data_IF_155232809608
#
_entry.id   IF_155232809608
#
_cell.length_a   1.000
_cell.length_b   1.000
_cell.length_c   1.000
_cell.angle_alpha   90.00
_cell.angle_beta   90.00
_cell.angle_gamma   90.00
#
_symmetry.space_group_name_H-M   'P 1'
#
loop_
_entity.id
_entity.type
_entity.pdbx_description
1 polymer ?
#
# COMPACT_ATOMS: atom_id res chain seq x y z
N UNK A 1 5.01 4.99 7.91
CA UNK A 1 4.84 3.39 7.75
C UNK A 1 4.47 2.89 6.48
N UNK A 2 4.29 0.98 6.50
CA UNK A 2 4.02 0.94 5.00
C UNK A 2 3.16 -0.29 5.10
N UNK A 3 2.02 -0.18 4.33
CA UNK A 3 1.04 -1.03 3.88
C UNK A 3 0.95 -1.62 2.46
N UNK A 4 1.20 -2.92 1.90
CA UNK A 4 1.27 -3.53 1.00
C UNK A 4 -0.46 -4.39 1.00
N UNK A 5 -1.31 -4.04 -0.18
CA UNK A 5 -2.71 -4.35 -0.62
C UNK A 5 -2.41 -4.92 -1.42
N UNK A 6 -3.29 -6.02 -1.62
CA UNK A 6 -3.89 -7.27 -2.39
C UNK A 6 -5.40 -6.85 -3.12
N UNK A 7 -5.66 -6.43 -4.43
CA UNK A 7 -6.92 -6.27 -4.62
C UNK A 7 -7.55 -7.19 -5.28
N UNK A 8 -8.83 -7.16 -6.33
CA UNK A 8 -8.93 -8.14 -7.31
C UNK A 8 -8.55 -7.82 -8.71
N UNK A 9 -7.25 -8.63 -9.31
CA UNK A 9 -6.41 -8.56 -9.99
C UNK A 9 -6.89 -7.42 -11.17
N UNK A 10 -6.20 -6.83 -11.92
CA UNK A 10 -6.16 -5.55 -12.53
C UNK A 10 -7.16 -4.14 -12.19
N UNK A 11 -7.11 -4.04 -11.38
CA UNK A 11 -7.65 -3.05 -10.19
C UNK A 11 -6.43 -2.28 -9.16
N UNK A 12 -5.19 -2.88 -9.17
CA UNK A 12 -4.16 -2.09 -8.94
C UNK A 12 -4.03 -0.70 -9.02
N UNK A 13 -3.91 -0.26 -10.22
CA UNK A 13 -2.87 1.01 -10.35
C UNK A 13 -4.46 1.71 -9.79
N UNK A 14 -5.82 1.63 -10.25
CA UNK A 14 -6.94 2.68 -9.90
C UNK A 14 -7.19 2.88 -8.29
N UNK A 15 -7.17 1.41 -7.52
CA UNK A 15 -6.88 0.97 -6.15
C UNK A 15 -6.12 1.89 -5.44
N UNK A 16 -4.68 2.10 -6.27
CA UNK A 16 -3.57 2.81 -5.29
C UNK A 16 -3.92 4.14 -5.42
N UNK A 17 -4.28 4.88 -6.75
CA UNK A 17 -4.61 6.59 -7.10
C UNK A 17 -5.76 6.58 -6.32
N UNK A 18 -6.56 6.05 -6.35
CA UNK A 18 -8.37 6.54 -5.60
C UNK A 18 -7.71 6.49 -4.04
N UNK A 19 -6.67 5.35 -3.70
CA UNK A 19 -6.48 5.27 -2.02
C UNK A 19 -5.63 6.81 -1.57
N UNK A 20 -4.26 6.56 -2.92
CA UNK A 20 -3.81 8.10 -2.47
C UNK A 20 -4.45 9.24 -2.22
N UNK A 21 -5.29 9.54 -3.02
CA UNK A 21 -6.44 10.69 -3.14
C UNK A 21 -6.89 11.26 -1.90
N UNK A 22 -7.48 9.78 -1.77
CA UNK A 22 -8.38 9.84 -0.11
C UNK A 22 -7.43 10.21 0.58
N UNK A 23 -6.36 9.70 1.18
CA UNK A 23 -5.40 9.45 2.14
C UNK A 23 -5.08 11.18 2.39
N UNK A 24 -4.43 11.42 1.13
CA UNK A 24 -4.04 12.84 0.85
C UNK A 24 -4.96 13.58 1.32
N UNK A 25 -6.24 13.72 0.78
CA UNK A 25 -7.41 14.73 1.04
C UNK A 25 -8.00 14.33 2.67
N UNK A 26 -7.81 13.37 3.41
CA UNK A 26 -7.90 12.95 4.65
C UNK A 26 -7.00 13.76 5.86
N UNK A 27 -5.39 14.12 5.18
CA UNK A 27 -4.75 15.24 5.50
C UNK A 27 -3.21 14.47 5.90
N UNK A 28 -2.86 13.16 5.07
CA UNK A 28 -1.96 12.65 5.12
C UNK A 28 -0.88 13.37 3.46
N UNK A 29 -0.38 14.65 3.43
CA UNK A 29 -0.09 15.20 2.32
C UNK A 29 1.38 14.63 1.99
N UNK A 30 2.10 13.65 2.70
CA UNK A 30 3.30 12.72 2.67
C UNK A 30 2.65 11.09 2.10
N UNK A 31 1.92 10.91 1.77
CA UNK A 31 1.03 9.99 1.38
C UNK A 31 1.62 9.47 -0.15
N UNK A 32 2.46 8.23 -0.49
CA UNK A 32 2.74 7.64 -1.67
C UNK A 32 2.18 6.49 -1.97
N UNK A 33 1.38 6.06 -3.03
CA UNK A 33 0.97 4.68 -3.63
C UNK A 33 1.61 4.52 -4.93
N UNK A 34 1.96 3.17 -4.75
CA UNK A 34 2.63 2.97 -6.15
C UNK A 34 2.24 1.15 -5.97
N UNK A 35 1.38 0.26 -7.59
CA UNK A 35 1.27 -0.61 -8.15
C UNK A 35 2.60 -0.79 -8.16
N UNK A 36 2.94 -2.28 -7.75
CA UNK A 36 4.07 -3.30 -8.20
C UNK A 36 3.79 -4.31 -8.76
N UNK A 37 2.63 -5.03 -8.79
CA UNK A 37 2.43 -6.45 -9.31
C UNK A 37 1.10 -6.39 -9.49
N UNK A 38 0.77 -7.39 -10.95
CA UNK A 38 -0.85 -7.54 -10.87
C UNK A 38 -1.39 -7.88 -9.92
N UNK A 39 -2.78 -6.92 -9.01
CA UNK A 39 -3.06 -7.11 -8.30
C UNK A 39 -2.90 -6.51 -6.71
N UNK A 40 -1.60 -5.66 -6.51
CA UNK A 40 -1.03 -5.44 -5.81
C UNK A 40 -0.54 -4.13 -5.92
N UNK A 41 -0.76 -3.46 -4.76
CA UNK A 41 0.12 -2.16 -4.52
C UNK A 41 0.43 -2.05 -3.02
N UNK A 42 1.51 -1.27 -2.93
CA UNK A 42 1.53 -0.59 -1.53
C UNK A 42 1.75 0.96 -1.32
N UNK A 43 1.25 0.86 -0.51
CA UNK A 43 1.02 2.47 0.23
C UNK A 43 2.35 3.13 1.17
N UNK A 44 3.30 4.23 1.54
CA UNK A 44 3.60 5.08 2.67
C UNK A 44 2.72 5.93 2.95
N UNK A 45 2.49 5.90 4.32
CA UNK A 45 1.76 6.82 5.05
C UNK A 45 2.36 7.43 6.60
N UNK A 46 1.87 8.37 7.18
CA UNK A 46 2.69 8.93 7.90
C UNK A 46 1.74 8.79 9.37
N UNK A 47 0.05 9.00 9.23
CA UNK A 47 -0.23 8.51 10.13
C UNK A 47 -1.71 7.78 9.75
N UNK A 48 -2.18 6.44 10.21
CA UNK A 48 -2.83 5.16 10.12
C UNK A 48 -4.50 5.80 10.59
N UNK A 49 -5.10 6.92 10.74
CA UNK A 49 -6.00 7.40 11.29
C UNK A 49 -6.48 7.91 9.71
N UNK A 50 -6.09 8.40 8.96
CA UNK A 50 -5.90 8.81 7.68
C UNK A 50 -6.38 7.93 6.70
N UNK A 51 -5.64 6.87 6.61
CA UNK A 51 -5.66 5.18 5.92
C UNK A 51 -7.31 4.71 6.49
N UNK A 52 -7.02 4.42 7.35
CA UNK A 52 -8.51 3.89 8.16
C UNK A 52 -9.54 4.41 7.60
N UNK A 53 -9.67 6.31 7.52
CA UNK A 53 -10.95 6.31 7.47
C UNK A 53 -11.17 6.21 5.85
N UNK A 54 -10.23 6.27 5.12
CA UNK A 54 -10.38 5.81 3.63
C UNK A 54 -11.07 4.12 3.44
N UNK A 55 -10.27 3.11 3.97
CA UNK A 55 -10.35 1.66 3.95
C UNK A 55 -11.49 1.34 4.52
N UNK A 56 -12.55 2.19 5.19
CA UNK A 56 -13.87 2.16 5.80
C UNK A 56 -14.49 2.27 4.57
N UNK A 57 -14.86 3.19 3.57
CA UNK A 57 -15.60 3.24 2.58
C UNK A 57 -15.51 2.17 1.74
N UNK A 58 -17.15 1.87 1.34
CA UNK A 58 -17.36 0.88 0.72
C UNK A 58 -16.88 -0.01 -0.60
N UNK A 59 -15.92 1.69 -1.30
CA UNK A 59 -15.55 1.18 -2.54
C UNK A 59 -14.19 0.42 -2.41
N UNK A 60 -13.77 0.75 -1.19
CA UNK A 60 -12.05 0.03 -0.80
C UNK A 60 -12.37 -1.29 -0.14
N UNK A 61 -13.50 -1.68 0.66
CA UNK A 61 -14.05 -2.73 1.05
C UNK A 61 -14.02 -3.81 0.01
N UNK A 62 -14.90 -3.11 -1.24
CA UNK A 62 -14.73 -4.43 -2.02
C UNK A 62 -13.19 -4.69 -2.85
N UNK A 63 -12.83 -4.07 -3.02
CA UNK A 63 -12.07 -3.91 -3.95
C UNK A 63 -10.13 -4.48 -3.14
N UNK A 64 -10.31 -4.68 -2.39
CA UNK A 64 -8.69 -4.41 -1.34
C UNK A 64 -9.65 -5.95 -0.81
N UNK A 65 -8.61 -6.77 -0.83
CA UNK A 65 -8.83 -8.92 -0.23
C UNK A 65 -7.79 -8.66 0.57
N UNK A 66 -6.69 -8.11 0.68
CA UNK A 66 -5.73 -8.61 2.00
C UNK A 66 -5.03 -7.28 2.52
N UNK A 67 -4.72 -6.71 3.68
CA UNK A 67 -3.32 -5.77 3.69
C UNK A 67 -2.46 -6.48 4.78
N UNK A 68 -1.25 -6.47 4.48
CA UNK A 68 -0.12 -6.68 5.53
C UNK A 68 0.63 -5.25 5.64
N UNK A 69 1.23 -5.47 6.97
CA UNK A 69 1.98 -3.91 7.01
C UNK A 69 3.86 -4.22 7.03
N UNK A 70 4.27 -3.08 6.79
CA UNK A 70 5.79 -3.30 7.07
C UNK A 70 6.71 -2.29 7.47
N UNK A 71 7.53 -2.68 8.12
CA UNK A 71 8.63 -1.06 8.47
C UNK A 71 9.31 -0.53 7.49
N UNK A 72 9.76 -1.23 6.48
CA UNK A 72 10.12 -0.92 5.64
C UNK A 72 10.71 -0.85 3.68
N UNK A 73 10.35 -0.64 3.06
CA UNK A 73 10.67 -0.80 1.41
C UNK A 73 11.83 -0.53 1.23
N UNK A 74 12.23 -1.40 0.47
CA UNK A 74 13.79 -1.25 -0.05
C UNK A 74 13.82 -1.57 -2.04
N UNK A 75 14.90 -1.02 -2.95
CA UNK A 75 15.08 -1.65 -3.65
C UNK A 75 16.04 -2.15 -3.89
N UNK A 76 17.31 -2.32 -2.98
CA UNK A 76 17.97 -2.99 -3.07
C UNK A 76 18.14 -4.29 -2.03
N UNK A 77 18.20 -5.49 -2.22
CA UNK A 77 18.03 -6.52 -1.87
C UNK A 77 18.71 -6.31 0.09
N UNK A 78 18.32 -6.53 0.65
CA UNK A 78 18.51 -6.50 2.02
C UNK A 78 19.44 -7.65 2.82
N UNK A 79 20.79 -7.45 2.84
CA UNK A 79 21.39 -8.40 3.59
C UNK A 79 21.17 -9.29 4.83
N UNK A 80 21.00 -10.21 5.35
CA UNK A 80 20.59 -11.18 6.73
C UNK A 80 19.40 -10.48 7.26
N UNK A 81 18.62 -10.05 6.92
CA UNK A 81 17.25 -9.45 7.21
C UNK A 81 15.48 -10.66 6.51
N UNK A 82 15.25 -11.01 6.60
CA UNK A 82 13.70 -11.32 6.76
C UNK A 82 13.06 -10.75 5.39
N UNK A 83 12.67 -10.72 4.34
CA UNK A 83 12.12 -10.10 3.41
C UNK A 83 10.69 -10.66 2.57
N UNK A 84 9.51 -9.70 2.04
CA UNK A 84 9.04 -10.16 0.93
C UNK A 84 9.33 -9.15 -0.24
N UNK A 85 9.60 -10.21 -1.41
CA UNK A 85 9.89 -9.44 -2.67
C UNK A 85 8.68 -9.35 -3.46
N UNK A 86 8.56 -8.36 -3.85
CA UNK A 86 7.29 -8.29 -4.91
C UNK A 86 7.60 -7.10 -5.98
N UNK A 87 7.82 -7.60 -7.53
CA UNK A 87 8.17 -7.14 -8.06
C UNK A 87 9.80 -6.46 -8.12
N UNK A 88 10.37 -5.19 -8.12
CA UNK A 88 11.40 -4.86 -7.76
C UNK A 88 11.84 -4.32 -6.39
N UNK A 89 10.46 -4.29 -5.39
CA UNK A 89 10.31 -4.16 -4.04
C UNK A 89 11.04 -5.66 -3.08
N UNK A 90 11.30 -4.81 -1.85
CA UNK A 90 12.13 -5.84 -0.87
C UNK A 90 11.14 -4.66 0.25
N UNK A 91 10.50 -6.03 0.84
CA UNK A 91 9.57 -5.60 2.29
C UNK A 91 10.17 -6.16 2.94
N UNK A 92 10.59 -5.81 4.37
CA UNK A 92 10.81 -5.56 5.43
C UNK A 92 10.09 -5.55 6.66
N UNK A 93 9.80 -6.31 7.93
CA UNK A 93 9.01 -6.81 8.80
C UNK A 93 9.28 -5.51 9.92
#
# INVERSE_FOLDING_TARGET
MIALFTTAGGKEGVAARDLCDCVFAAGDESVFCEPVAPGVFYIRYSDGRALEKCLSLNYFRRIIKRRETYAEVSLEEPKGRQYKRIGKYYFLR
#
